data_IF_720178763704
#
_entry.id   IF_720178763704
#
_cell.length_a   1.000
_cell.length_b   1.000
_cell.length_c   1.000
_cell.angle_alpha   90.00
_cell.angle_beta   90.00
_cell.angle_gamma   90.00
#
_symmetry.space_group_name_H-M   'P 1'
#
loop_
_entity.id
_entity.type
_entity.pdbx_description
1 polymer ?
#
# COMPACT_ATOMS: atom_id res chain seq x y z
N UNK A 1 -24.78 -7.51 -7.87
CA UNK A 1 -24.27 -6.61 -7.14
C UNK A 1 -23.73 -7.62 -5.32
N UNK A 2 -22.72 -7.47 -5.07
CA UNK A 2 -22.23 -7.71 -3.60
C UNK A 2 -23.27 -7.11 -2.68
N UNK A 3 -23.48 -7.74 -1.96
CA UNK A 3 -24.30 -7.62 -0.56
C UNK A 3 -22.95 -6.88 0.21
N UNK A 4 -23.59 -6.31 1.56
CA UNK A 4 -22.05 -5.92 2.85
C UNK A 4 -22.00 -7.12 3.33
N UNK A 5 -22.45 -8.47 3.10
CA UNK A 5 -22.09 -9.51 4.07
C UNK A 5 -21.15 -9.86 3.04
N UNK A 6 -21.36 -10.07 1.42
CA UNK A 6 -20.46 -11.15 0.80
C UNK A 6 -18.80 -10.43 1.07
N UNK A 7 -19.42 -8.50 1.08
CA UNK A 7 -17.77 -7.97 1.55
C UNK A 7 -17.15 -8.65 2.66
N UNK A 8 -17.77 -8.56 3.71
CA UNK A 8 -17.65 -8.83 4.98
C UNK A 8 -16.66 -10.03 5.09
N UNK A 9 -17.59 -10.96 4.43
CA UNK A 9 -17.45 -12.42 4.35
C UNK A 9 -15.32 -12.57 3.36
N UNK A 10 -15.40 -11.53 2.05
CA UNK A 10 -14.07 -11.80 1.60
C UNK A 10 -13.02 -10.84 2.64
N UNK A 11 -13.33 -10.29 3.29
CA UNK A 11 -12.25 -9.38 4.15
C UNK A 11 -11.75 -10.82 5.44
N UNK A 12 -12.57 -11.12 5.84
CA UNK A 12 -12.44 -12.61 6.78
C UNK A 12 -11.63 -13.94 6.00
N UNK A 13 -12.42 -14.29 4.97
CA UNK A 13 -11.13 -14.96 3.71
C UNK A 13 -9.92 -14.34 3.60
N UNK A 14 -9.68 -13.07 3.28
CA UNK A 14 -8.60 -12.73 3.29
C UNK A 14 -7.30 -12.69 4.47
N UNK A 15 -8.15 -12.58 5.48
CA UNK A 15 -7.64 -12.69 6.85
C UNK A 15 -6.98 -13.97 7.04
N UNK A 16 -7.94 -14.50 6.93
CA UNK A 16 -7.61 -16.12 6.78
C UNK A 16 -6.72 -16.88 6.11
N UNK A 17 -6.37 -16.61 4.75
CA UNK A 17 -5.65 -17.15 3.69
C UNK A 17 -4.39 -16.41 3.84
N UNK A 18 -4.35 -14.86 4.31
CA UNK A 18 -3.13 -14.48 4.78
C UNK A 18 -2.35 -15.23 5.92
N UNK A 19 -3.05 -15.72 6.75
CA UNK A 19 -2.79 -16.33 8.24
C UNK A 19 -2.27 -17.86 7.80
N UNK A 20 -2.88 -18.36 7.11
CA UNK A 20 -2.58 -19.82 6.79
C UNK A 20 -1.37 -19.74 6.07
N UNK A 21 -0.74 -18.60 5.67
CA UNK A 21 0.10 -18.43 4.53
C UNK A 21 1.67 -17.95 5.35
N UNK A 22 1.26 -17.17 6.46
CA UNK A 22 2.47 -17.10 7.47
C UNK A 22 3.86 -18.02 7.39
N UNK A 23 5.02 -17.81 6.93
CA UNK A 23 6.05 -18.76 7.35
C UNK A 23 6.19 -17.89 8.33
N UNK A 24 7.16 -18.34 9.34
CA UNK A 24 7.94 -17.62 10.06
C UNK A 24 9.75 -18.07 9.62
N UNK A 25 10.20 -17.09 9.80
CA UNK A 25 11.44 -17.33 9.14
C UNK A 25 12.73 -17.58 9.85
N UNK A 26 13.29 -18.25 9.56
CA UNK A 26 14.66 -18.88 10.58
C UNK A 26 15.52 -17.73 10.89
N UNK A 27 15.50 -16.95 10.64
CA UNK A 27 16.05 -15.35 10.62
C UNK A 27 15.35 -14.86 11.80
N UNK A 28 15.46 -14.34 12.68
CA UNK A 28 14.92 -13.54 13.59
C UNK A 28 14.76 -11.72 13.05
N UNK A 29 15.83 -11.57 12.33
CA UNK A 29 15.70 -10.44 11.38
C UNK A 29 14.75 -10.66 10.10
N UNK A 30 14.37 -11.09 10.20
CA UNK A 30 13.20 -11.25 8.78
C UNK A 30 11.95 -11.28 9.52
N UNK A 31 11.25 -9.51 9.07
CA UNK A 31 10.18 -9.19 9.79
C UNK A 31 9.12 -9.64 8.72
N UNK A 32 9.13 -10.06 7.56
CA UNK A 32 8.15 -10.33 6.15
C UNK A 32 7.12 -10.99 6.88
N UNK A 33 6.52 -12.06 8.04
CA UNK A 33 5.53 -12.35 8.29
C UNK A 33 5.05 -11.63 9.14
N UNK A 34 5.31 -10.28 9.49
CA UNK A 34 4.77 -9.37 11.15
C UNK A 34 4.03 -8.38 9.70
N UNK A 35 4.74 -8.16 8.51
CA UNK A 35 3.32 -7.36 7.50
C UNK A 35 2.59 -8.21 7.30
N UNK A 36 2.51 -9.52 6.80
CA UNK A 36 1.20 -10.25 6.43
C UNK A 36 0.47 -10.51 8.14
N UNK A 37 0.79 -10.48 8.76
CA UNK A 37 -0.08 -10.53 10.42
C UNK A 37 -0.52 -9.26 10.57
N UNK A 38 -0.29 -8.20 10.48
CA UNK A 38 -0.76 -6.47 9.98
C UNK A 38 -1.91 -7.03 9.16
N UNK A 39 -1.27 -7.37 7.93
CA UNK A 39 -2.66 -6.89 6.90
C UNK A 39 -3.78 -7.78 7.53
N UNK A 40 -3.83 -9.06 7.41
CA UNK A 40 -4.42 -10.08 8.43
C UNK A 40 -5.60 -9.18 9.14
N UNK A 41 -5.01 -8.75 10.30
CA UNK A 41 -5.51 -7.83 11.39
C UNK A 41 -6.05 -6.76 10.96
N UNK A 42 -5.77 -6.44 10.17
CA UNK A 42 -6.39 -5.30 9.12
C UNK A 42 -7.77 -5.68 8.48
N UNK A 43 -7.76 -6.59 7.77
CA UNK A 43 -8.49 -7.22 7.17
C UNK A 43 -9.95 -7.76 8.25
N UNK A 44 -9.09 -8.31 8.99
CA UNK A 44 -10.54 -8.63 10.08
C UNK A 44 -10.79 -7.64 11.11
N UNK A 45 -10.25 -6.56 11.58
CA UNK A 45 -10.78 -5.00 11.92
C UNK A 45 -11.83 -4.80 11.08
N UNK A 46 -11.48 -4.09 9.75
CA UNK A 46 -12.65 -3.75 8.80
C UNK A 46 -13.55 -4.88 8.56
N UNK A 47 -13.33 -6.12 8.69
CA UNK A 47 -14.72 -6.85 9.02
C UNK A 47 -15.34 -6.65 9.88
N UNK A 48 -15.10 -6.12 11.09
CA UNK A 48 -15.55 -6.42 12.42
C UNK A 48 -16.56 -5.01 11.95
N UNK A 49 -16.08 -4.10 11.66
CA UNK A 49 -16.20 -2.85 11.76
C UNK A 49 -17.61 -2.85 10.81
N UNK A 50 -17.38 -3.41 10.11
CA UNK A 50 -18.36 -3.49 8.64
C UNK A 50 -19.85 -4.38 9.68
N UNK A 51 -19.62 -4.96 10.30
CA UNK A 51 -20.54 -5.58 10.85
C UNK A 51 -21.09 -4.86 11.88
N UNK A 52 -20.38 -4.07 13.07
CA UNK A 52 -20.85 -3.29 14.03
C UNK A 52 -22.01 -2.23 13.38
N UNK A 53 -21.41 -1.75 11.67
CA UNK A 53 -22.11 -0.78 11.45
C UNK A 53 -23.73 -1.06 10.64
N UNK A 54 -23.37 -2.34 10.52
CA UNK A 54 -24.90 -3.23 10.08
C UNK A 54 -26.13 -3.20 11.40
N UNK A 55 -25.58 -3.00 11.98
CA UNK A 55 -26.40 -3.62 13.50
C UNK A 55 -27.19 -1.76 14.35
N UNK A 56 -26.20 -0.75 13.89
CA UNK A 56 -26.43 0.40 14.37
C UNK A 56 -27.90 1.26 13.88
N UNK A 57 -28.98 1.66 14.11
CA UNK A 57 -30.25 2.07 13.98
C UNK A 57 -30.27 3.48 13.31
N UNK A 58 -28.66 3.81 12.99
CA UNK A 58 -28.60 5.23 12.19
C UNK A 58 -28.35 5.06 11.28
N UNK A 59 -27.69 3.35 10.66
CA UNK A 59 -27.89 2.32 9.13
C UNK A 59 -28.64 2.38 8.55
N UNK A 60 -28.84 2.86 7.38
CA UNK A 60 -30.25 2.03 6.61
C UNK A 60 -29.71 1.53 5.12
N UNK A 61 -30.29 1.12 4.32
CA UNK A 61 -29.59 0.49 3.28
C UNK A 61 -28.71 1.15 2.67
N UNK A 62 -29.34 2.37 2.45
CA UNK A 62 -28.31 3.58 1.43
C UNK A 62 -26.97 4.06 2.14
N UNK A 63 -27.41 4.24 3.34
CA UNK A 63 -25.99 4.31 4.47
C UNK A 63 -24.59 3.55 4.15
N UNK A 64 -25.31 2.13 4.22
CA UNK A 64 -24.30 0.84 4.31
C UNK A 64 -23.64 0.96 2.68
N UNK A 65 -24.70 1.34 1.52
CA UNK A 65 -24.49 1.25 -0.05
C UNK A 65 -23.50 2.60 -0.24
N UNK A 66 -23.39 3.16 0.06
CA UNK A 66 -22.49 4.51 0.30
C UNK A 66 -21.38 4.29 1.38
N UNK A 67 -21.66 2.98 2.71
CA UNK A 67 -20.03 3.00 2.83
C UNK A 67 -19.33 1.92 2.18
N UNK A 68 -20.04 0.76 1.50
CA UNK A 68 -19.79 -0.33 0.30
C UNK A 68 -18.90 0.64 -0.82
N UNK A 69 -19.63 1.54 -1.35
CA UNK A 69 -18.49 2.55 -2.31
C UNK A 69 -17.62 2.96 -1.82
N UNK A 70 -17.51 3.33 -0.54
CA UNK A 70 -16.54 4.03 -0.19
C UNK A 70 -15.09 2.98 0.08
N UNK A 71 -15.66 1.99 0.71
CA UNK A 71 -14.62 0.69 0.83
C UNK A 71 -13.83 0.88 -0.75
N UNK A 72 -14.72 0.45 -1.94
CA UNK A 72 -14.55 0.20 -2.92
C UNK A 72 -13.49 1.19 -3.75
N UNK A 73 -13.87 2.06 -3.41
CA UNK A 73 -12.88 3.46 -4.03
C UNK A 73 -11.60 3.43 -3.30
N UNK A 74 -11.85 3.34 -2.00
CA UNK A 74 -10.55 3.20 -1.32
C UNK A 74 -9.53 2.10 -1.55
N UNK A 75 -10.21 0.83 -2.00
CA UNK A 75 -9.51 -0.27 -2.27
C UNK A 75 -9.26 0.01 -3.77
N UNK A 76 -9.41 0.49 -4.66
CA UNK A 76 -8.97 1.05 -6.05
C UNK A 76 -7.69 1.90 -6.16
N UNK A 77 -8.02 2.70 -5.10
CA UNK A 77 -6.76 4.16 -4.99
C UNK A 77 -5.67 3.51 -4.13
N UNK A 78 -5.71 2.51 -3.45
CA UNK A 78 -4.86 2.03 -2.47
C UNK A 78 -3.98 0.89 -3.55
N UNK A 79 -5.09 0.35 -4.50
CA UNK A 79 -4.01 -0.47 -5.21
C UNK A 79 -3.56 0.03 -6.43
N UNK A 80 -3.92 1.46 -7.07
CA UNK A 80 -3.04 2.18 -8.00
C UNK A 80 -2.55 2.62 -7.14
N UNK A 81 -1.96 2.74 -5.83
CA UNK A 81 -0.89 3.55 -4.84
C UNK A 81 0.12 2.29 -5.20
N UNK A 82 -0.45 1.12 -4.90
CA UNK A 82 0.59 0.00 -4.50
C UNK A 82 1.31 -0.54 -6.16
N UNK A 83 0.53 -0.35 -7.27
CA UNK A 83 1.17 -0.37 -7.98
C UNK A 83 1.96 0.61 -8.96
N UNK A 84 2.11 1.96 -8.60
CA UNK A 84 2.84 2.83 -8.63
C UNK A 84 4.40 2.77 -7.71
N UNK A 85 4.31 2.02 -6.75
CA UNK A 85 5.13 2.06 -6.02
C UNK A 85 5.84 0.82 -6.50
N UNK A 86 5.51 -0.42 -6.45
CA UNK A 86 6.04 -1.38 -7.18
C UNK A 86 6.97 -1.43 -8.38
N UNK A 87 6.01 -0.33 -9.20
CA UNK A 87 7.29 0.47 -10.33
C UNK A 87 8.24 1.11 -10.19
N UNK A 88 8.05 1.79 -9.07
CA UNK A 88 9.21 2.90 -8.70
C UNK A 88 10.09 1.64 -7.53
N UNK A 89 10.01 0.34 -7.08
CA UNK A 89 11.05 -0.55 -6.25
C UNK A 89 11.82 -0.98 -7.50
N UNK A 90 10.77 -1.79 -8.33
CA UNK A 90 11.57 -1.84 -9.71
C UNK A 90 12.26 -1.33 -10.16
N UNK A 91 11.75 0.27 -10.70
CA UNK A 91 13.11 1.19 -11.12
C UNK A 91 14.31 1.39 -9.90
N UNK A 92 14.40 1.38 -9.14
CA UNK A 92 15.33 1.53 -8.21
C UNK A 92 15.92 0.52 -7.63
N UNK A 93 15.59 -0.53 -8.16
CA UNK A 93 16.31 -1.95 -7.84
C UNK A 93 17.15 -2.05 -9.14
N UNK A 94 16.55 -1.47 -10.48
CA UNK A 94 17.66 -1.41 -11.44
C UNK A 94 18.71 -0.73 -11.35
N UNK A 95 18.42 0.36 -11.44
CA UNK A 95 19.47 1.64 -11.08
C UNK A 95 20.45 1.25 -10.05
N UNK A 96 20.22 0.35 -8.77
CA UNK A 96 21.09 0.06 -7.64
C UNK A 96 21.66 -0.99 -8.61
N UNK A 97 21.18 -1.49 -9.16
CA UNK A 97 22.03 -2.92 -9.89
C UNK A 97 23.30 -2.20 -10.81
N UNK A 98 22.77 -0.99 -11.96
CA UNK A 98 23.80 -0.80 -12.51
C UNK A 98 25.29 0.47 -11.28
N UNK A 99 24.37 0.82 -10.58
CA UNK A 99 25.54 1.24 -9.90
C UNK A 99 26.48 0.45 -9.20
N UNK A 100 25.59 -0.64 -8.88
CA UNK A 100 26.45 -1.56 -8.05
C UNK A 100 27.87 -2.31 -9.01
N UNK A 101 27.63 -2.12 -10.29
CA UNK A 101 28.58 -2.74 -11.52
C UNK A 101 29.66 -1.61 -11.41
N UNK A 102 29.38 -0.61 -11.23
CA UNK A 102 30.24 0.82 -11.49
C UNK A 102 31.14 0.52 -10.28
N UNK A 103 30.33 0.17 -8.88
CA UNK A 103 31.35 0.06 -7.65
C UNK A 103 32.40 -0.81 -7.74
N UNK A 104 31.74 -1.87 -8.60
CA UNK A 104 32.40 -3.33 -8.59
C UNK A 104 33.68 -2.64 -9.55
N UNK A 105 33.88 -2.20 -10.23
CA UNK A 105 34.65 -1.52 -11.37
C UNK A 105 35.60 -0.50 -10.74
N UNK A 106 35.21 0.26 -9.79
CA UNK A 106 36.22 1.11 -9.08
C UNK A 106 36.96 0.13 -7.87
N UNK A 107 35.95 -0.95 -7.28
CA UNK A 107 36.78 -1.56 -6.67
C UNK A 107 38.04 -2.32 -6.97
N UNK A 108 37.72 -3.07 -8.08
CA UNK A 108 39.14 -3.48 -8.80
C UNK A 108 40.09 -2.78 -9.40
N UNK A 109 39.59 -1.37 -9.96
CA UNK A 109 40.65 -0.34 -10.03
C UNK A 109 41.65 -0.31 -8.61
N UNK A 110 41.03 -0.01 -7.47
CA UNK A 110 41.33 0.53 -6.31
C UNK A 110 42.18 -0.48 -5.74
N UNK A 111 42.00 -1.85 -5.70
CA UNK A 111 43.17 -3.10 -5.64
C UNK A 111 43.90 -3.12 -6.80
N UNK A 112 44.01 -2.88 -7.94
CA UNK A 112 45.31 -2.51 -8.83
C UNK A 112 45.96 -1.72 -8.73
N UNK A 113 46.03 -0.63 -8.21
CA UNK A 113 46.56 0.52 -7.77
C UNK A 113 46.94 0.26 -5.90
N UNK A 114 46.26 -0.61 -5.41
CA UNK A 114 46.95 -0.60 -3.81
C UNK A 114 48.17 -1.69 -4.26
N UNK A 115 48.31 -2.80 -4.94
CA UNK A 115 49.24 -3.69 -5.65
C UNK A 115 50.51 -3.12 -6.14
N UNK A 116 49.96 -1.92 -6.68
CA UNK A 116 51.22 -0.73 -7.80
C UNK A 116 52.02 -0.12 -6.46
N UNK A 117 51.15 -0.04 -4.93
CA UNK A 117 51.33 1.36 -3.92
C UNK A 117 50.71 2.99 -4.48
N UNK A 118 49.79 2.63 -5.10
CA UNK A 118 49.15 4.24 -5.64
C UNK A 118 47.66 4.44 -4.55
N UNK A 119 47.38 2.97 -4.44
CA UNK A 119 46.22 3.15 -3.07
C UNK A 119 46.78 2.35 -1.78
N UNK A 120 45.55 2.80 -0.24
CA UNK A 120 45.81 2.19 0.64
C UNK A 120 44.71 1.36 0.82
N UNK A 121 45.66 -0.05 1.29
CA UNK A 121 44.07 -1.14 2.00
C UNK A 121 42.79 -0.42 2.10
N UNK A 122 43.00 0.46 3.03
CA UNK A 122 41.83 1.43 3.42
C UNK A 122 40.68 1.94 2.38
N UNK A 123 41.09 2.23 1.50
CA UNK A 123 40.57 2.68 -0.13
C UNK A 123 39.90 1.34 -0.33
N UNK A 124 40.56 0.34 -0.74
CA UNK A 124 39.98 -0.77 -0.74
C UNK A 124 38.75 -1.05 0.14
N UNK A 125 39.20 -1.50 0.92
CA UNK A 125 38.51 -1.97 2.58
C UNK A 125 36.69 -0.60 1.85
N UNK A 126 36.73 0.28 1.85
CA UNK A 126 36.08 1.67 1.59
C UNK A 126 35.04 0.99 0.27
N UNK A 127 35.71 0.91 -0.85
CA UNK A 127 35.28 0.40 -1.93
C UNK A 127 34.40 -1.15 -1.85
N UNK A 128 35.13 -1.71 -0.78
CA UNK A 128 33.94 -2.98 -0.90
C UNK A 128 33.05 -2.78 0.20
N UNK A 129 32.71 -1.55 1.31
CA UNK A 129 31.89 -1.47 2.15
C UNK A 129 30.78 -0.91 1.57
N UNK A 130 31.20 0.02 0.54
CA UNK A 130 30.19 0.60 -0.29
C UNK A 130 28.95 -0.64 -1.37
N UNK A 131 29.90 -1.54 -1.73
CA UNK A 131 29.32 -2.67 -2.31
C UNK A 131 28.12 -3.07 -1.60
N UNK A 132 29.03 -3.60 -0.41
CA UNK A 132 27.55 -4.35 0.55
C UNK A 132 26.86 -3.81 1.00
N UNK A 133 26.75 -2.73 1.26
CA UNK A 133 26.04 -1.43 1.64
C UNK A 133 24.99 -1.51 0.15
N UNK A 134 25.26 -1.34 -0.70
CA UNK A 134 24.42 -1.64 -1.67
C UNK A 134 23.69 -2.83 -2.38
N UNK A 135 24.39 -3.84 -1.70
CA UNK A 135 23.84 -5.24 -2.08
C UNK A 135 22.43 -5.69 -1.18
N UNK A 136 22.63 -5.00 0.01
CA UNK A 136 21.58 -4.66 1.13
C UNK A 136 20.86 -3.35 0.55
N UNK A 137 20.59 -3.20 0.18
CA UNK A 137 19.39 -2.22 -0.80
C UNK A 137 18.97 -3.05 -1.38
N UNK A 138 19.67 -3.18 -2.51
CA UNK A 138 18.97 -4.22 -3.82
C UNK A 138 18.25 -5.39 -3.12
N UNK A 139 18.53 -5.89 -1.98
CA UNK A 139 17.89 -7.10 -1.27
C UNK A 139 16.15 -6.72 -1.03
N UNK A 140 16.51 -5.25 -0.21
CA UNK A 140 16.09 -4.59 0.92
C UNK A 140 14.24 -4.12 -0.57
N UNK A 141 14.90 -3.43 -1.54
CA UNK A 141 14.11 -2.87 -3.07
C UNK A 141 13.18 -4.23 -3.43
N UNK A 142 14.00 -5.16 -3.79
CA UNK A 142 13.50 -6.72 -4.26
C UNK A 142 12.56 -7.02 -2.81
N UNK A 143 12.10 -7.37 -1.84
CA UNK A 143 11.63 -7.98 -1.01
C UNK A 143 10.20 -6.63 -0.95
N UNK A 144 10.52 -5.40 -0.84
CA UNK A 144 9.54 -4.55 -1.04
C UNK A 144 8.90 -4.37 -2.50
N UNK A 145 9.13 -4.96 -3.39
CA UNK A 145 8.71 -4.64 -4.50
C UNK A 145 7.56 -6.62 -4.55
N UNK A 146 8.34 -7.74 -3.64
CA UNK A 146 7.28 -9.06 -3.92
C UNK A 146 6.48 -8.08 -3.08
N UNK A 147 6.59 -7.93 -1.68
CA UNK A 147 5.52 -7.25 -1.31
C UNK A 147 4.47 -7.03 -1.45
N UNK A 148 4.70 -5.77 -2.45
CA UNK A 148 3.99 -4.74 -3.12
C UNK A 148 2.84 -5.38 -4.22
N UNK A 149 3.67 -6.36 -4.74
CA UNK A 149 3.03 -7.19 -5.83
C UNK A 149 2.02 -8.27 -5.16
N UNK A 150 2.63 -8.84 -4.00
CA UNK A 150 1.55 -9.81 -3.13
C UNK A 150 0.10 -8.98 -2.96
N UNK A 151 0.25 -7.68 -2.62
CA UNK A 151 -1.08 -6.72 -2.32
C UNK A 151 -2.07 -6.72 -3.11
N UNK A 152 -1.14 -6.25 -4.28
CA UNK A 152 -1.79 -6.25 -5.67
C UNK A 152 -2.75 -7.56 -6.01
N UNK A 153 -2.07 -8.54 -5.80
CA UNK A 153 -2.77 -10.01 -5.91
C UNK A 153 -3.95 -9.97 -5.01
N UNK A 154 -3.67 -9.87 -3.93
CA UNK A 154 -4.72 -9.79 -2.63
C UNK A 154 -6.00 -8.67 -3.43
N UNK A 155 -5.68 -7.90 -3.33
CA UNK A 155 -6.92 -6.57 -3.59
C UNK A 155 -7.33 -7.17 -5.29
N UNK A 156 -6.62 -7.97 -6.01
CA UNK A 156 -7.47 -7.92 -7.39
C UNK A 156 -8.08 -9.54 -7.24
N UNK A 157 -8.28 -10.17 -6.24
CA UNK A 157 -8.74 -11.45 -5.88
C UNK A 157 -7.95 -12.52 -6.38
N UNK A 158 -6.82 -12.62 -6.82
CA UNK A 158 -5.59 -13.73 -7.50
C UNK A 158 -5.17 -13.93 -6.13
N UNK A 159 -4.74 -15.26 -6.61
CA UNK A 159 -3.71 -15.74 -4.99
C UNK A 159 -2.73 -15.29 -4.72
N UNK A 160 -2.18 -15.22 -3.59
CA UNK A 160 -1.19 -14.67 -3.16
C UNK A 160 -0.09 -14.68 -3.76
N UNK A 161 -0.09 -16.11 -4.37
CA UNK A 161 1.41 -16.61 -4.51
C UNK A 161 1.56 -16.37 -6.21
N UNK A 162 0.50 -16.11 -6.82
CA UNK A 162 0.16 -15.84 -8.05
C UNK A 162 1.91 -14.76 -8.30
N UNK A 163 2.32 -14.51 -9.60
CA UNK A 163 3.75 -13.86 -10.44
C UNK A 163 2.77 -13.45 -11.49
N UNK A 164 1.81 -12.47 -11.69
CA UNK A 164 1.66 -11.79 -12.86
C UNK A 164 2.47 -10.64 -13.03
N UNK A 165 2.29 -10.46 -14.91
CA UNK A 165 3.30 -9.30 -15.24
C UNK A 165 2.41 -7.89 -14.84
N UNK A 166 2.52 -6.89 -14.54
CA UNK A 166 2.00 -5.59 -14.46
C UNK A 166 2.33 -5.05 -15.78
N UNK A 167 1.30 -4.03 -16.43
CA UNK A 167 1.73 -3.61 -17.54
C UNK A 167 2.74 -2.10 -16.53
N UNK A 168 2.62 -1.37 -18.37
CA UNK A 168 3.79 -0.17 -17.70
C UNK A 168 2.40 0.94 -17.01
N UNK A 169 3.28 1.87 -16.49
CA UNK A 169 2.21 2.91 -16.10
C UNK A 169 1.79 3.77 -17.29
N UNK A 170 0.99 4.54 -16.88
CA UNK A 170 0.31 5.60 -18.04
C UNK A 170 1.17 6.88 -17.98
N UNK A 171 1.77 7.47 -18.85
CA UNK A 171 2.28 8.73 -19.00
C UNK A 171 1.53 9.51 -18.41
N UNK A 172 2.38 10.44 -17.57
CA UNK A 172 1.77 11.52 -16.82
C UNK A 172 0.92 12.61 -17.57
N UNK A 173 -0.13 12.98 -17.50
CA UNK A 173 -0.74 13.89 -17.99
C UNK A 173 -0.78 15.19 -17.37
N UNK A 174 0.31 16.48 -17.38
CA UNK A 174 0.55 17.31 -16.83
C UNK A 174 -0.06 18.76 -16.92
N UNK A 175 -1.31 18.65 -18.32
CA UNK A 175 -2.42 19.46 -18.16
C UNK A 175 -3.13 19.20 -17.52
N UNK A 176 -3.54 18.37 -17.04
CA UNK A 176 -4.96 18.05 -15.89
C UNK A 176 -4.25 18.55 -14.07
N UNK A 177 -2.72 18.79 -14.24
CA UNK A 177 -2.38 19.20 -13.07
C UNK A 177 -2.47 20.59 -13.26
N UNK A 178 -1.80 21.74 -14.23
CA UNK A 178 -2.07 22.49 -14.56
C UNK A 178 -3.64 23.17 -14.23
N UNK A 179 -4.63 22.21 -14.76
CA UNK A 179 -5.85 22.38 -14.84
C UNK A 179 -6.80 22.48 -13.40
N UNK A 180 -6.11 22.06 -11.82
CA UNK A 180 -6.65 22.15 -10.65
C UNK A 180 -6.73 23.53 -10.59
N UNK A 181 -7.97 23.85 -10.10
CA UNK A 181 -8.43 25.11 -9.36
C UNK A 181 -8.90 24.50 -7.84
N UNK A 182 -8.33 25.56 -7.05
CA UNK A 182 -8.38 24.76 -5.36
C UNK A 182 -10.02 25.29 -4.90
N UNK A 183 -10.65 25.84 -5.81
CA UNK A 183 -11.79 26.76 -5.01
C UNK A 183 -13.16 25.71 -5.81
N UNK A 184 -12.83 25.25 -6.70
CA UNK A 184 -13.49 24.24 -7.77
C UNK A 184 -13.57 22.99 -7.58
N UNK A 185 -12.81 22.64 -6.94
CA UNK A 185 -11.95 21.74 -6.44
C UNK A 185 -12.40 20.92 -5.12
N UNK A 186 -12.17 22.00 -4.47
CA UNK A 186 -12.75 21.98 -2.93
C UNK A 186 -14.25 21.59 -2.86
N UNK A 187 -14.82 22.42 -3.70
CA UNK A 187 -16.57 22.11 -3.61
C UNK A 187 -16.82 20.73 -3.83
N UNK A 188 -16.31 20.47 -5.42
CA UNK A 188 -16.33 19.41 -5.74
C UNK A 188 -15.93 17.95 -4.81
N UNK A 189 -14.94 17.79 -4.31
CA UNK A 189 -14.74 17.13 -3.19
C UNK A 189 -15.35 17.09 -2.20
N UNK A 190 -15.93 17.87 -1.23
CA UNK A 190 -17.09 18.04 -0.24
C UNK A 190 -18.53 17.48 -0.96
N UNK A 191 -19.13 18.08 -1.99
CA UNK A 191 -19.86 16.95 -2.48
C UNK A 191 -19.42 15.79 -2.58
N UNK A 192 -18.48 15.23 -3.10
CA UNK A 192 -18.19 13.69 -3.06
C UNK A 192 -17.42 12.85 -2.49
N UNK A 193 -17.79 13.75 -1.16
CA UNK A 193 -16.93 12.96 -0.17
C UNK A 193 -18.32 11.87 0.21
N UNK A 194 -18.05 10.43 0.35
CA UNK A 194 -18.48 9.33 0.51
C UNK A 194 -18.94 10.01 2.63
N UNK A 195 -17.51 10.57 2.95
CA UNK A 195 -17.79 10.46 4.49
C UNK A 195 -19.35 11.51 4.82
N UNK A 196 -19.08 12.60 4.43
CA UNK A 196 -20.00 13.42 4.77
C UNK A 196 -21.40 12.92 4.22
N UNK A 197 -21.59 12.07 3.10
CA UNK A 197 -23.11 11.74 2.06
C UNK A 197 -23.20 10.74 3.51
N UNK A 198 -22.47 9.77 4.09
CA UNK A 198 -22.76 8.75 4.79
C UNK A 198 -23.17 9.47 6.51
N UNK A 199 -22.41 10.68 6.73
CA UNK A 199 -23.01 11.52 7.89
C UNK A 199 -24.17 12.08 7.96
N UNK A 200 -24.19 12.47 6.69
CA UNK A 200 -25.77 13.32 6.52
C UNK A 200 -26.74 12.23 6.60
N UNK A 201 -27.01 11.17 5.93
CA UNK A 201 -27.77 10.01 5.88
C UNK A 201 -27.46 9.43 7.21
N UNK A 202 -27.09 9.65 7.84
CA UNK A 202 -27.03 8.75 9.25
C UNK A 202 -27.56 10.24 10.06
N UNK A 203 -27.65 11.17 10.29
CA UNK A 203 -28.23 12.31 10.85
C UNK A 203 -29.86 12.40 10.40
N UNK A 204 -29.75 11.90 8.72
CA UNK A 204 -31.45 12.47 8.91
C UNK A 204 -32.18 10.75 9.39
N UNK A 205 -31.61 9.77 9.26
CA UNK A 205 -32.21 8.68 10.37
C UNK A 205 -32.38 8.75 11.50
N UNK A 206 -31.44 9.65 12.57
CA UNK A 206 -31.48 9.54 13.50
C UNK A 206 -32.26 10.16 14.52
N UNK A 207 -32.82 9.53 15.96
CA UNK A 207 -34.00 10.38 15.99
C UNK A 207 -33.48 10.59 18.03
N UNK A 208 -32.07 10.80 17.93
CA UNK A 208 -31.54 10.64 19.17
C UNK A 208 -30.78 12.26 18.99
N UNK A 209 -31.09 12.96 20.14
CA UNK A 209 -30.67 14.30 20.00
C UNK A 209 -28.89 14.58 20.05
N UNK A 210 -28.40 13.72 20.99
CA UNK A 210 -26.63 13.75 21.05
C UNK A 210 -26.11 12.81 19.86
N UNK A 211 -26.44 12.26 19.34
CA UNK A 211 -25.98 11.40 18.22
C UNK A 211 -26.40 12.56 16.90
N UNK A 212 -27.55 13.62 16.76
CA UNK A 212 -27.48 14.66 15.72
C UNK A 212 -26.46 15.45 16.15
N UNK A 213 -26.41 15.82 17.29
CA UNK A 213 -25.43 17.13 17.60
C UNK A 213 -23.55 16.69 17.44
N UNK A 214 -23.57 15.25 17.30
CA UNK A 214 -22.10 14.84 17.19
C UNK A 214 -21.79 14.80 15.95
N UNK A 215 -22.78 14.23 14.89
CA UNK A 215 -23.11 14.27 13.48
C UNK A 215 -22.93 15.40 12.59
N UNK A 216 -23.69 16.26 13.37
CA UNK A 216 -23.83 17.79 12.80
C UNK A 216 -21.93 18.46 13.24
N UNK A 217 -21.54 17.85 14.05
CA UNK A 217 -20.05 18.50 14.31
C UNK A 217 -19.35 17.77 13.27
N UNK A 218 -19.58 16.79 12.73
CA UNK A 218 -18.99 16.20 11.34
C UNK A 218 -18.88 16.41 9.93
N UNK A 219 -20.58 17.32 10.04
CA UNK A 219 -21.29 17.70 8.42
C UNK A 219 -20.54 18.64 8.18
N UNK A 220 -20.19 19.94 9.61
CA UNK A 220 -19.72 21.04 9.57
C UNK A 220 -18.34 21.57 8.95
#
# INVERSE_FOLDING_TARGET
>A
GETPSDITQRYRDAAKELRNNIQYPDDPTDMSYATMLMAAQMNETQAQSLEKQADTNVDDAQSIFLQYQQVEENLVFSTKLNLISYHQMLLSGQLNREHKELLEALYRSAQIQAQVGNATEMEVLTARQAIEQLEGTIISSDREAQTLKQKICLATGWSYDADPEFGSLPEVDFSRIDAIVLESDQALALENSYALKISRRQYDNSTDSATRENLEKTIR
#
